data_IF_627028055118
#
_entry.id   IF_627028055118
#
_cell.length_a   1.000
_cell.length_b   1.000
_cell.length_c   1.000
_cell.angle_alpha   90.00
_cell.angle_beta   90.00
_cell.angle_gamma   90.00
#
_symmetry.space_group_name_H-M   'P 1'
#
loop_
_entity.id
_entity.type
_entity.pdbx_description
1 polymer ?
#
# COMPACT_ATOMS: atom_id res chain seq x y z
N UNK A 1 -3.22 1.91 9.94
CA UNK A 1 -3.99 2.41 9.94
C UNK A 1 -4.27 4.00 10.84
N UNK A 2 -4.70 5.03 10.59
CA UNK A 2 -4.76 5.71 11.68
C UNK A 2 -5.68 6.80 11.53
N UNK A 3 -6.29 6.98 12.61
CA UNK A 3 -7.94 7.77 12.87
C UNK A 3 -6.97 8.82 13.11
N UNK A 4 -7.89 10.73 12.52
CA UNK A 4 -8.14 11.87 13.05
C UNK A 4 -9.39 12.38 13.21
N UNK A 5 -9.22 13.54 13.63
CA UNK A 5 -10.49 14.58 14.11
C UNK A 5 -11.68 13.39 14.81
N UNK A 6 -11.40 12.98 16.24
CA UNK A 6 -11.87 12.12 16.95
C UNK A 6 -13.00 10.54 16.06
N UNK A 7 -11.64 10.04 15.42
CA UNK A 7 -12.32 9.11 14.84
C UNK A 7 -12.93 9.23 13.02
N UNK A 8 -13.10 10.64 13.20
CA UNK A 8 -14.40 10.94 11.68
C UNK A 8 -13.56 10.64 10.82
N UNK A 9 -12.29 10.79 10.79
CA UNK A 9 -11.38 11.06 9.21
C UNK A 9 -10.13 9.57 9.96
N UNK A 10 -9.69 8.47 8.70
CA UNK A 10 -9.42 7.30 8.84
C UNK A 10 -8.63 7.24 8.10
N UNK A 11 -7.11 7.18 7.87
CA UNK A 11 -6.12 7.09 6.62
C UNK A 11 -5.51 5.82 6.52
N UNK A 12 -5.55 5.53 5.63
CA UNK A 12 -5.34 3.65 4.99
C UNK A 12 -4.40 3.45 3.88
N UNK A 13 -3.03 2.90 4.74
CA UNK A 13 -2.54 2.02 3.87
C UNK A 13 -1.99 1.05 3.60
N UNK A 14 -2.28 0.66 2.28
CA UNK A 14 -2.14 -0.72 1.95
C UNK A 14 -0.51 -1.50 1.50
N UNK A 15 -0.01 -0.80 1.46
CA UNK A 15 1.34 -1.22 1.19
C UNK A 15 2.64 -1.13 2.30
N UNK A 16 2.61 -2.52 2.84
CA UNK A 16 3.83 -2.75 4.13
C UNK A 16 5.07 -2.41 3.79
N UNK A 17 5.51 -1.86 4.96
CA UNK A 17 7.11 -1.55 4.44
C UNK A 17 7.30 -0.52 3.20
N UNK A 18 6.62 0.51 2.70
CA UNK A 18 6.35 1.51 1.91
C UNK A 18 7.71 2.00 1.21
N UNK A 19 7.89 1.82 -0.09
CA UNK A 19 9.40 1.80 -0.51
C UNK A 19 10.22 1.55 -0.58
N UNK A 20 10.61 0.41 1.19
CA UNK A 20 11.97 -0.30 1.37
C UNK A 20 12.08 0.41 2.71
N UNK A 21 11.75 1.88 2.65
CA UNK A 21 12.26 2.88 3.77
C UNK A 21 11.82 2.98 4.70
N UNK A 22 10.08 2.67 5.32
CA UNK A 22 9.48 2.76 6.52
C UNK A 22 9.27 1.34 6.59
N UNK A 23 8.71 1.44 8.50
CA UNK A 23 8.63 0.15 9.12
C UNK A 23 7.27 0.03 9.32
N UNK A 24 6.55 0.61 8.33
CA UNK A 24 5.04 0.72 8.03
C UNK A 24 4.70 -0.67 8.04
N UNK A 25 3.32 -0.92 8.77
CA UNK A 25 2.47 -2.20 8.29
C UNK A 25 1.07 -1.18 7.43
N UNK A 26 1.10 -2.31 6.49
CA UNK A 26 -0.21 -2.26 5.67
C UNK A 26 -2.04 -2.47 6.23
N UNK A 27 -2.79 -2.17 5.87
CA UNK A 27 -3.62 -2.38 6.37
C UNK A 27 -5.08 -2.17 5.47
N UNK A 28 -6.15 -3.10 5.52
CA UNK A 28 -7.34 -3.13 5.10
C UNK A 28 -8.70 -3.02 5.73
N UNK A 29 -9.06 -2.27 5.40
CA UNK A 29 -10.67 -1.79 6.08
C UNK A 29 -11.63 -2.55 5.53
N UNK A 30 -12.55 -3.02 6.37
CA UNK A 30 -14.01 -4.12 5.92
C UNK A 30 -14.86 -3.13 6.83
N UNK A 31 -16.18 -3.13 5.90
CA UNK A 31 -17.32 -2.73 6.40
C UNK A 31 -18.23 -2.95 6.43
N UNK A 32 -18.75 -3.21 7.44
CA UNK A 32 -20.35 -4.50 7.00
C UNK A 32 -21.92 -3.61 6.90
N UNK A 33 -22.84 -4.74 6.38
CA UNK A 33 -24.07 -4.16 6.64
C UNK A 33 -24.53 -3.00 7.33
N UNK A 34 -23.76 -2.87 8.76
CA UNK A 34 -24.24 -2.44 10.07
C UNK A 34 -23.31 -1.12 9.65
N UNK A 35 -22.73 -0.74 8.77
CA UNK A 35 -21.23 0.06 8.92
C UNK A 35 -20.49 0.22 9.77
N UNK A 36 -20.31 -1.30 10.37
CA UNK A 36 -18.65 -1.20 11.37
C UNK A 36 -18.16 -1.55 10.62
N UNK A 37 -17.13 -0.42 11.01
CA UNK A 37 -15.85 -0.64 10.27
C UNK A 37 -14.54 -1.26 11.01
N UNK A 38 -13.95 -2.52 10.21
CA UNK A 38 -13.04 -3.54 11.27
C UNK A 38 -11.81 -3.13 10.29
N UNK A 39 -10.33 -3.81 10.56
CA UNK A 39 -9.13 -3.54 9.98
C UNK A 39 -8.43 -4.67 9.86
N UNK A 40 -8.12 -5.28 8.67
CA UNK A 40 -7.18 -6.12 9.10
C UNK A 40 -5.48 -5.49 8.82
N UNK A 41 -4.46 -5.99 9.42
CA UNK A 41 -3.33 -5.56 9.27
C UNK A 41 -2.24 -6.51 8.53
N UNK A 42 -1.48 -6.06 7.99
CA UNK A 42 -0.33 -6.76 7.27
C UNK A 42 0.85 -6.15 8.08
N UNK A 43 1.26 -6.97 8.93
CA UNK A 43 2.79 -6.47 8.95
C UNK A 43 3.84 -6.71 7.88
N UNK A 44 4.69 -5.69 8.01
CA UNK A 44 6.11 -6.03 7.14
C UNK A 44 6.41 -7.53 7.39
N UNK A 45 6.59 -8.27 6.36
CA UNK A 45 7.66 -9.88 5.84
C UNK A 45 8.74 -9.65 6.10
N UNK A 46 8.88 -10.03 7.67
CA UNK A 46 10.86 -10.45 7.28
C UNK A 46 11.15 -11.22 6.11
N UNK A 47 11.88 -10.82 5.24
CA UNK A 47 12.64 -10.89 3.82
C UNK A 47 12.48 -12.39 3.79
N UNK A 48 11.36 -13.40 3.04
CA UNK A 48 10.76 -14.28 2.15
C UNK A 48 9.87 -13.28 1.19
N UNK A 49 10.67 -12.74 0.40
CA UNK A 49 10.03 -12.10 -0.94
C UNK A 49 9.22 -13.23 -1.35
N UNK A 50 7.59 -13.68 -0.86
CA UNK A 50 6.53 -14.21 -2.06
C UNK A 50 5.53 -13.48 -2.24
N UNK A 51 6.07 -12.04 -1.99
CA UNK A 51 5.14 -11.02 -2.64
C UNK A 51 6.47 -9.63 -3.32
N UNK A 52 7.50 -10.24 -3.94
CA UNK A 52 8.06 -9.42 -5.06
C UNK A 52 6.65 -9.53 -6.02
N UNK A 53 5.83 -8.32 -6.08
CA UNK A 53 5.50 -8.20 -7.79
C UNK A 53 6.37 -7.93 -8.80
N UNK A 54 6.98 -9.42 -9.25
CA UNK A 54 8.47 -10.14 -9.79
C UNK A 54 8.00 -11.08 -10.24
N UNK A 55 6.68 -11.32 -11.45
CA UNK A 55 6.59 -12.98 -11.89
C UNK A 55 6.01 -12.94 -12.85
N UNK A 56 5.78 -12.45 -13.96
CA UNK A 56 5.29 -12.52 -14.93
C UNK A 56 4.07 -12.47 -15.09
N UNK A 57 3.69 -11.12 -15.54
CA UNK A 57 2.03 -11.06 -16.46
C UNK A 57 2.66 -10.12 -17.66
N UNK A 58 2.95 -10.55 -18.93
CA UNK A 58 3.04 -9.92 -20.33
C UNK A 58 1.89 -8.77 -20.62
N UNK A 59 0.97 -8.24 -19.77
CA UNK A 59 -0.19 -7.30 -20.01
C UNK A 59 0.00 -5.97 -19.17
N UNK A 60 0.39 -5.58 -18.35
CA UNK A 60 0.79 -4.53 -17.20
C UNK A 60 1.19 -2.98 -17.71
N UNK A 61 0.37 -2.45 -18.63
CA UNK A 61 1.20 -0.96 -18.65
C UNK A 61 2.23 -0.60 -17.69
N UNK A 62 3.39 -0.17 -17.63
CA UNK A 62 4.37 -0.04 -16.86
C UNK A 62 4.39 1.56 -16.91
N UNK A 63 4.75 2.04 -15.64
CA UNK A 63 4.06 3.49 -15.91
C UNK A 63 5.25 3.99 -16.76
N UNK A 64 5.22 5.21 -17.73
CA UNK A 64 5.62 5.81 -18.75
C UNK A 64 7.28 6.22 -18.10
N UNK A 65 8.32 5.37 -18.76
CA UNK A 65 9.45 6.25 -18.93
C UNK A 65 9.80 7.41 -18.74
N UNK A 66 10.30 8.14 -17.59
CA UNK A 66 10.37 9.80 -17.80
C UNK A 66 11.38 10.24 -18.96
N UNK A 67 10.69 10.85 -19.70
CA UNK A 67 11.77 11.15 -20.92
C UNK A 67 12.58 11.53 -20.31
N UNK A 68 13.96 12.13 -21.77
CA UNK A 68 15.16 12.58 -21.19
C UNK A 68 14.72 14.35 -20.94
N UNK A 69 14.81 14.59 -19.65
CA UNK A 69 15.26 16.00 -19.20
C UNK A 69 16.47 16.55 -20.12
N UNK A 70 15.74 17.32 -21.51
CA UNK A 70 16.99 18.20 -21.75
C UNK A 70 17.38 19.16 -21.01
N UNK A 71 18.40 19.32 -20.54
CA UNK A 71 19.24 20.54 -20.24
C UNK A 71 19.52 21.57 -21.01
N UNK A 72 19.02 22.28 -20.79
CA UNK A 72 19.74 24.15 -21.53
C UNK A 72 20.87 23.97 -21.31
#
# INVERSE_FOLDING_TARGET
YEFFAKRQLVTLFSAPNYCGEFDNAGGMMSVDETLMCSFQILKPSEKKAKYQCGGLNSGRPVTPPRGPVKKK
#
